data_IF_070821761272
#
_entry.id   IF_070821761272
#
_cell.length_a   1.000
_cell.length_b   1.000
_cell.length_c   1.000
_cell.angle_alpha   90.00
_cell.angle_beta   90.00
_cell.angle_gamma   90.00
#
_symmetry.space_group_name_H-M   'P 1'
#
loop_
_entity.id
_entity.type
_entity.pdbx_description
1 polymer ?
#
# COMPACT_ATOMS: atom_id res chain seq x y z
N UNK A 1 -20.84 -53.05 56.42
CA UNK A 1 -20.94 -53.67 55.50
C UNK A 1 -21.71 -53.20 54.20
N UNK A 2 -21.21 -52.55 54.04
CA UNK A 2 -21.69 -52.29 51.89
C UNK A 2 -21.04 -51.10 51.11
N UNK A 3 -20.06 -51.64 50.39
CA UNK A 3 -19.76 -51.58 48.78
C UNK A 3 -19.30 -50.25 48.40
N UNK A 4 -17.95 -49.96 48.30
CA UNK A 4 -17.19 -48.99 47.23
C UNK A 4 -17.68 -48.94 45.87
N UNK A 5 -18.34 -47.76 45.49
CA UNK A 5 -18.17 -47.84 43.79
C UNK A 5 -16.96 -46.35 44.20
N UNK A 6 -16.04 -46.41 43.22
CA UNK A 6 -15.13 -45.43 42.76
C UNK A 6 -15.55 -45.38 41.56
N UNK A 7 -15.56 -43.69 40.90
CA UNK A 7 -15.08 -43.10 39.69
C UNK A 7 -14.96 -41.78 40.29
N UNK A 8 -13.45 -41.52 40.36
CA UNK A 8 -12.72 -41.21 39.15
C UNK A 8 -13.04 -40.25 38.21
N UNK A 9 -12.71 -39.43 38.58
CA UNK A 9 -11.54 -37.96 37.48
C UNK A 9 -12.63 -37.51 36.41
N UNK A 10 -12.50 -36.08 36.12
CA UNK A 10 -11.84 -35.61 35.45
C UNK A 10 -11.87 -33.63 35.52
N UNK A 11 -10.75 -33.43 35.63
CA UNK A 11 -10.39 -31.84 35.62
C UNK A 11 -10.55 -31.54 34.83
N UNK A 12 -11.61 -30.31 34.28
CA UNK A 12 -11.06 -29.35 32.96
C UNK A 12 -11.16 -28.30 33.44
N UNK A 13 -10.18 -27.04 33.50
CA UNK A 13 -10.33 -26.02 33.59
C UNK A 13 -10.74 -25.38 32.27
N UNK A 14 -12.02 -24.46 32.05
CA UNK A 14 -12.29 -23.32 31.25
C UNK A 14 -11.45 -22.29 31.01
N UNK A 15 -9.86 -22.37 30.57
CA UNK A 15 -9.20 -21.21 30.83
C UNK A 15 -9.57 -20.87 29.22
N UNK A 16 -9.53 -19.59 28.93
CA UNK A 16 -9.47 -18.73 28.04
C UNK A 16 -9.11 -19.11 26.39
N UNK A 17 -10.29 -19.02 25.70
CA UNK A 17 -9.93 -19.06 24.68
C UNK A 17 -11.24 -17.69 23.37
N UNK A 18 -10.71 -16.26 23.90
CA UNK A 18 -10.95 -16.28 22.74
C UNK A 18 -9.97 -16.05 21.61
N UNK A 19 -10.79 -17.09 20.60
CA UNK A 19 -9.69 -17.25 19.59
C UNK A 19 -9.60 -15.76 19.15
N UNK A 20 -8.80 -15.37 19.05
CA UNK A 20 -7.90 -14.76 17.62
C UNK A 20 -8.44 -15.37 16.80
N UNK A 21 -9.64 -14.67 16.05
CA UNK A 21 -9.72 -15.19 14.77
C UNK A 21 -8.41 -14.45 14.10
N UNK A 22 -7.32 -15.28 14.26
CA UNK A 22 -6.34 -15.06 12.74
C UNK A 22 -6.79 -15.06 11.77
N UNK A 23 -7.24 -13.71 11.17
CA UNK A 23 -7.42 -13.40 10.08
C UNK A 23 -6.12 -13.58 8.96
N UNK A 24 -5.48 -14.45 8.71
CA UNK A 24 -4.39 -14.46 8.19
C UNK A 24 -4.90 -14.50 6.45
N UNK A 25 -4.78 -13.29 6.28
CA UNK A 25 -5.32 -12.59 4.41
C UNK A 25 -4.83 -10.88 4.76
N UNK A 26 -4.00 -10.74 3.80
CA UNK A 26 -2.33 -11.17 3.16
C UNK A 26 -1.69 -10.16 3.25
N UNK A 27 -0.18 -10.40 2.54
CA UNK A 27 1.02 -9.86 2.90
C UNK A 27 1.29 -9.57 4.36
N UNK A 28 1.94 -9.97 4.78
CA UNK A 28 2.85 -10.34 6.39
C UNK A 28 4.68 -9.85 6.02
N UNK A 29 4.57 -8.30 6.23
CA UNK A 29 5.98 -7.78 6.89
C UNK A 29 6.89 -7.95 4.92
N UNK A 30 8.00 -8.42 5.17
CA UNK A 30 9.17 -8.55 3.72
C UNK A 30 8.27 -9.46 2.60
N UNK A 31 7.63 -10.52 2.68
CA UNK A 31 7.11 -11.34 1.83
C UNK A 31 6.42 -10.52 0.73
N UNK A 32 4.98 -10.01 1.42
CA UNK A 32 4.54 -9.36 0.57
C UNK A 32 5.70 -7.87 -0.30
N UNK A 33 6.20 -7.35 0.52
CA UNK A 33 7.01 -6.25 -0.37
C UNK A 33 7.69 -6.84 -1.60
N UNK A 34 8.08 -8.12 -1.89
CA UNK A 34 8.55 -8.57 -3.01
C UNK A 34 7.49 -9.01 -3.98
N UNK A 35 6.31 -9.23 -3.66
CA UNK A 35 4.71 -9.44 -4.33
C UNK A 35 4.22 -7.88 -5.21
N UNK A 36 4.48 -6.98 -4.25
CA UNK A 36 4.72 -5.64 -4.36
C UNK A 36 5.15 -4.68 -5.43
N UNK A 37 6.55 -5.11 -5.41
CA UNK A 37 7.56 -4.77 -5.56
C UNK A 37 8.08 -5.56 -7.22
N UNK A 38 7.04 -4.90 -8.30
CA UNK A 38 7.36 -6.07 -9.40
C UNK A 38 7.94 -5.49 -10.83
N UNK A 39 8.75 -6.14 -11.31
CA UNK A 39 9.20 -5.29 -12.29
C UNK A 39 8.37 -4.61 -13.09
N UNK A 40 7.17 -5.14 -13.34
CA UNK A 40 5.85 -4.50 -14.28
C UNK A 40 5.55 -2.97 -13.82
N UNK A 41 5.79 -3.25 -12.55
CA UNK A 41 5.24 -2.33 -11.55
C UNK A 41 6.38 -0.91 -11.82
N UNK A 42 7.37 -1.72 -11.60
CA UNK A 42 8.78 -0.51 -11.43
C UNK A 42 8.82 -0.29 -12.71
N UNK A 43 8.63 -0.63 -13.92
CA UNK A 43 8.93 0.04 -15.28
C UNK A 43 7.62 0.81 -15.42
N UNK A 44 6.40 -0.01 -14.85
CA UNK A 44 5.01 1.43 -15.35
C UNK A 44 5.30 2.58 -14.36
N UNK A 45 6.12 2.80 -13.42
CA UNK A 45 6.37 3.80 -12.95
C UNK A 45 7.60 4.27 -13.52
N UNK A 46 8.36 3.72 -13.94
CA UNK A 46 9.92 4.63 -14.42
C UNK A 46 8.90 5.59 -15.66
N UNK A 47 8.42 4.89 -16.17
CA UNK A 47 7.68 5.49 -17.60
C UNK A 47 7.08 6.84 -17.14
N UNK A 48 6.21 7.01 -16.12
CA UNK A 48 5.40 8.13 -15.58
C UNK A 48 6.79 9.31 -14.90
N UNK A 49 7.52 8.42 -14.60
CA UNK A 49 8.60 9.29 -13.71
C UNK A 49 9.29 9.90 -14.83
N UNK A 50 10.12 9.21 -15.94
CA UNK A 50 10.38 9.79 -17.44
C UNK A 50 9.46 10.65 -17.86
N UNK A 51 8.56 10.69 -18.21
CA UNK A 51 7.57 11.41 -18.55
C UNK A 51 7.47 12.67 -18.06
N UNK A 52 7.44 13.07 -17.02
CA UNK A 52 6.96 14.16 -16.06
C UNK A 52 8.43 14.83 -15.95
N UNK A 53 9.66 14.29 -15.71
CA UNK A 53 10.93 14.91 -15.36
C UNK A 53 11.81 13.66 -16.37
N UNK A 54 11.71 14.24 -17.94
CA UNK A 54 12.66 13.63 -18.79
C UNK A 54 14.08 14.13 -18.49
N UNK A 55 14.59 14.32 -17.60
CA UNK A 55 16.52 14.48 -17.47
C UNK A 55 16.68 13.51 -16.47
N UNK A 56 16.15 13.13 -15.65
CA UNK A 56 16.91 11.73 -14.80
C UNK A 56 17.35 11.11 -15.99
N UNK A 57 18.64 10.04 -15.38
CA UNK A 57 19.19 9.50 -16.00
C UNK A 57 18.41 7.83 -16.15
N UNK A 58 18.20 6.91 -16.75
CA UNK A 58 17.22 5.55 -16.64
C UNK A 58 17.71 4.93 -15.21
N UNK A 59 18.80 4.62 -15.01
CA UNK A 59 19.56 4.57 -13.42
C UNK A 59 18.95 5.19 -11.86
N UNK A 60 18.28 6.57 -12.35
CA UNK A 60 18.50 7.41 -11.08
C UNK A 60 16.26 6.99 -11.45
N UNK A 61 16.08 7.47 -12.99
CA UNK A 61 14.48 6.90 -12.21
C UNK A 61 13.97 5.63 -11.61
N UNK A 62 15.35 4.42 -12.12
CA UNK A 62 15.05 3.29 -11.78
C UNK A 62 14.80 3.33 -10.01
N UNK A 63 15.94 3.90 -9.69
CA UNK A 63 16.30 4.26 -7.81
C UNK A 63 15.22 4.91 -7.32
N UNK A 64 14.78 5.56 -7.92
CA UNK A 64 13.44 7.02 -7.21
C UNK A 64 12.25 6.02 -7.66
N UNK A 65 11.99 4.89 -8.88
CA UNK A 65 10.71 4.41 -8.74
C UNK A 65 10.89 2.97 -7.71
N UNK A 66 11.35 2.17 -7.36
CA UNK A 66 12.22 1.32 -6.14
C UNK A 66 11.95 2.05 -4.69
N UNK A 67 11.85 3.81 -4.66
CA UNK A 67 12.19 4.15 -3.31
C UNK A 67 10.86 3.75 -2.74
N UNK A 68 9.80 4.64 -4.49
CA UNK A 68 8.77 5.17 -4.39
C UNK A 68 7.73 3.62 -4.12
N UNK A 69 7.64 3.01 -4.56
CA UNK A 69 7.21 1.25 -4.41
C UNK A 69 7.50 1.02 -3.25
N UNK A 70 8.46 0.90 -2.86
CA UNK A 70 9.05 0.37 -1.44
C UNK A 70 8.03 1.48 -0.32
N UNK A 71 8.13 2.84 -0.65
CA UNK A 71 7.15 4.00 0.66
C UNK A 71 6.07 3.10 0.34
N UNK A 72 5.38 3.32 -0.76
CA UNK A 72 3.96 3.07 -0.97
C UNK A 72 3.58 1.59 -0.05
N UNK A 73 4.37 0.52 -0.58
CA UNK A 73 4.01 -0.93 -0.08
C UNK A 73 4.37 -0.58 1.77
N UNK A 74 5.26 0.25 2.27
CA UNK A 74 5.12 0.69 3.64
C UNK A 74 3.74 1.29 4.43
N UNK A 75 3.22 2.22 3.44
CA UNK A 75 1.97 2.89 4.10
C UNK A 75 0.81 1.72 3.89
N UNK A 76 0.55 0.82 2.90
CA UNK A 76 0.06 0.54 2.61
C UNK A 76 -0.50 -1.26 3.62
N UNK A 77 1.31 -1.67 4.06
CA UNK A 77 1.25 -2.75 4.86
C UNK A 77 0.77 -1.78 6.50
N UNK A 78 1.02 -0.55 6.93
CA UNK A 78 0.82 -0.46 8.22
C UNK A 78 -0.78 0.04 8.04
N UNK A 79 -1.46 0.51 6.68
CA UNK A 79 -3.16 0.91 6.88
C UNK A 79 -3.48 -0.63 7.33
N UNK A 80 -3.15 -1.73 6.80
CA UNK A 80 -3.80 -3.13 6.88
C UNK A 80 -3.36 -3.52 8.12
N UNK A 81 -2.09 -3.31 8.49
CA UNK A 81 -1.89 -3.47 10.27
C UNK A 81 -2.96 -2.88 11.11
N UNK A 82 -3.46 -2.07 11.45
CA UNK A 82 -4.68 -1.67 11.60
C UNK A 82 -5.95 -2.07 11.28
N UNK A 83 -6.68 -2.51 10.16
CA UNK A 83 -7.38 -3.11 9.92
C UNK A 83 -8.44 -1.92 9.01
N UNK A 84 -7.11 -1.50 8.73
CA UNK A 84 -8.05 -0.42 7.33
C UNK A 84 -8.05 -1.29 6.02
N UNK A 85 -9.18 -1.11 5.66
CA UNK A 85 -9.39 -1.79 3.65
C UNK A 85 -10.04 -0.46 3.10
N UNK A 86 -9.92 -0.90 2.05
CA UNK A 86 -10.68 -0.29 0.93
C UNK A 86 -11.91 -1.52 -0.16
N UNK A 87 -13.19 -0.76 -0.03
CA UNK A 87 -13.72 -1.71 -0.79
C UNK A 87 -13.89 -1.81 -2.29
N UNK A 88 -14.10 -2.58 -3.12
CA UNK A 88 -14.30 -2.08 -4.48
C UNK A 88 -15.11 -1.60 -5.10
N UNK A 89 -16.40 -1.04 -4.37
CA UNK A 89 -17.15 0.19 -4.44
C UNK A 89 -16.63 1.42 -3.96
N UNK A 90 -15.60 1.46 -3.23
CA UNK A 90 -15.26 2.90 -3.38
C UNK A 90 -13.63 3.42 -4.01
N UNK A 91 -13.01 2.14 -4.38
CA UNK A 91 -11.85 2.25 -5.90
C UNK A 91 -13.35 2.33 -6.91
N UNK A 92 -14.15 1.90 -7.20
CA UNK A 92 -14.77 2.25 -8.56
C UNK A 92 -15.32 3.69 -8.80
N UNK A 93 -16.07 3.94 -7.55
CA UNK A 93 -16.23 5.54 -7.22
C UNK A 93 -15.26 6.80 -7.72
N UNK A 94 -13.76 6.09 -7.15
CA UNK A 94 -12.62 6.63 -7.45
C UNK A 94 -12.19 7.21 -8.66
N UNK A 95 -12.29 5.90 -9.68
CA UNK A 95 -12.56 5.47 -10.89
C UNK A 95 -13.17 6.64 -11.65
N UNK A 96 -14.55 6.20 -11.44
CA UNK A 96 -15.49 6.81 -12.26
C UNK A 96 -15.39 8.29 -11.90
N UNK A 97 -15.01 8.95 -10.69
CA UNK A 97 -14.84 10.50 -10.64
C UNK A 97 -13.74 10.55 -11.33
N UNK A 98 -12.51 10.02 -11.29
CA UNK A 98 -11.23 10.05 -11.87
C UNK A 98 -11.70 10.46 -13.57
N UNK A 99 -12.12 9.18 -14.06
CA UNK A 99 -12.29 9.42 -15.48
C UNK A 99 -13.28 11.11 -15.85
N UNK A 100 -14.65 10.83 -15.04
CA UNK A 100 -15.13 12.46 -15.57
C UNK A 100 -14.68 13.37 -15.48
N UNK A 101 -13.70 14.22 -14.42
CA UNK A 101 -13.00 15.15 -14.34
C UNK A 101 -11.82 15.05 -15.68
N UNK A 102 -10.99 13.65 -15.38
CA UNK A 102 -10.05 13.96 -16.66
C UNK A 102 -10.99 14.25 -18.16
N UNK A 103 -12.25 13.77 -18.34
CA UNK A 103 -12.89 13.85 -19.91
C UNK A 103 -13.14 15.14 -19.78
N UNK A 104 -13.57 16.21 -18.69
CA UNK A 104 -13.81 17.66 -18.70
C UNK A 104 -12.44 18.33 -18.83
N UNK A 105 -11.40 17.91 -18.41
CA UNK A 105 -10.11 18.34 -18.59
C UNK A 105 -9.42 18.70 -19.89
N UNK A 106 -9.18 19.98 -20.62
CA UNK A 106 -8.16 19.41 -21.42
C UNK A 106 -6.69 19.52 -21.13
N UNK A 107 -6.35 18.84 -20.83
CA UNK A 107 -5.01 18.94 -20.37
C UNK A 107 -4.29 18.10 -21.07
N UNK A 108 -3.46 18.98 -22.20
CA UNK A 108 -2.50 18.04 -23.12
C UNK A 108 -1.40 17.28 -22.66
N UNK A 109 -0.92 17.48 -21.89
CA UNK A 109 0.13 16.58 -21.00
C UNK A 109 -0.30 15.45 -21.15
N UNK A 110 -1.68 15.06 -20.50
CA UNK A 110 -2.05 14.39 -19.89
C UNK A 110 -2.68 13.20 -21.15
N UNK A 111 -3.19 13.75 -22.36
CA UNK A 111 -3.59 13.34 -23.14
C UNK A 111 -2.57 13.01 -24.36
N UNK A 112 -1.68 13.34 -24.16
CA UNK A 112 -0.07 12.52 -24.85
C UNK A 112 0.58 11.77 -24.29
N UNK A 113 0.12 11.64 -22.98
CA UNK A 113 0.67 10.57 -22.02
C UNK A 113 -0.20 9.49 -22.67
N UNK A 114 -1.41 9.04 -22.71
CA UNK A 114 -2.13 8.40 -23.23
C UNK A 114 -2.19 7.62 -24.31
N UNK A 115 -1.96 8.57 -25.59
CA UNK A 115 -1.42 8.11 -26.77
C UNK A 115 0.01 7.66 -26.82
N UNK A 116 1.03 7.82 -26.09
CA UNK A 116 2.05 7.00 -25.93
C UNK A 116 2.03 5.94 -25.53
N UNK A 117 1.05 5.94 -24.38
CA UNK A 117 0.86 5.05 -23.88
C UNK A 117 0.10 3.51 -24.47
N UNK A 118 -0.75 4.06 -25.99
CA UNK A 118 -1.75 3.20 -26.56
C UNK A 118 -3.19 3.02 -25.44
N UNK A 119 -3.40 3.45 -24.97
CA UNK A 119 -4.35 3.38 -23.64
C UNK A 119 -5.77 5.00 -23.89
N UNK A 120 -6.92 4.46 -23.67
CA UNK A 120 -7.85 5.08 -23.39
C UNK A 120 -7.70 5.54 -22.03
N UNK A 121 -8.79 6.85 -21.95
CA UNK A 121 -9.00 7.38 -20.29
C UNK A 121 -9.72 6.20 -19.61
N UNK A 122 -10.20 5.18 -19.92
CA UNK A 122 -11.10 4.36 -18.89
C UNK A 122 -10.23 3.28 -18.90
N UNK A 123 -9.49 2.51 -20.18
CA UNK A 123 -8.69 1.72 -19.89
C UNK A 123 -7.11 2.11 -18.72
N UNK A 124 -6.85 3.20 -18.63
CA UNK A 124 -5.59 4.53 -17.84
C UNK A 124 -5.99 3.69 -16.02
N UNK A 125 -7.28 4.11 -15.84
CA UNK A 125 -7.75 4.12 -14.74
C UNK A 125 -8.43 3.01 -14.02
N UNK A 126 -8.78 2.06 -15.20
CA UNK A 126 -9.31 0.53 -14.68
C UNK A 126 -8.15 -0.14 -14.70
N UNK A 127 -7.20 -0.15 -15.60
CA UNK A 127 -6.33 -1.27 -15.82
C UNK A 127 -5.05 -0.43 -15.05
N UNK A 128 -4.82 0.10 -15.92
CA UNK A 128 -3.34 0.85 -15.28
C UNK A 128 -2.70 1.52 -13.99
N UNK A 129 -3.93 2.68 -13.80
CA UNK A 129 -3.44 3.17 -12.69
C UNK A 129 -4.51 2.34 -11.40
N UNK A 130 -5.24 1.66 -11.36
CA UNK A 130 -5.82 0.89 -10.51
C UNK A 130 -5.71 0.66 -9.09
N UNK A 131 -4.03 0.05 -8.99
CA UNK A 131 -3.86 -0.50 -7.92
C UNK A 131 -3.01 0.75 -6.73
N UNK A 132 -2.98 2.10 -8.01
CA UNK A 132 -2.55 3.26 -7.49
C UNK A 132 -3.40 3.77 -6.60
N UNK A 133 -4.48 3.70 -7.51
CA UNK A 133 -5.82 4.79 -6.60
C UNK A 133 -6.38 4.04 -5.54
N UNK A 134 -6.26 2.14 -5.39
CA UNK A 134 -6.45 1.56 -3.79
C UNK A 134 -5.75 1.72 -2.65
N UNK A 135 -3.85 2.17 -3.26
CA UNK A 135 -3.13 2.43 -2.55
C UNK A 135 -3.20 4.07 -1.79
N UNK A 136 -3.47 4.80 -2.92
CA UNK A 136 -4.33 6.16 -2.68
C UNK A 136 -5.01 5.99 -1.52
N UNK A 137 -6.04 5.39 -1.48
CA UNK A 137 -8.01 5.34 -0.56
C UNK A 137 -7.01 5.06 0.44
N UNK A 138 -6.31 4.08 1.04
CA UNK A 138 -5.64 3.36 1.84
C UNK A 138 -4.60 4.50 2.71
N UNK A 139 -4.36 5.41 1.79
CA UNK A 139 -3.29 6.27 2.32
C UNK A 139 -4.19 7.31 2.57
N UNK A 140 -4.55 7.67 2.29
CA UNK A 140 -6.09 8.88 2.73
C UNK A 140 -6.91 8.32 4.44
N UNK A 141 -7.55 6.46 4.17
CA UNK A 141 -7.72 6.38 5.43
C UNK A 141 -6.94 6.51 6.83
N UNK A 142 -5.35 6.32 6.45
CA UNK A 142 -4.51 6.11 6.99
C UNK A 142 -4.03 7.57 7.41
N UNK A 143 -3.74 8.47 6.93
CA UNK A 143 -3.99 9.95 7.23
C UNK A 143 -4.67 10.48 7.98
N UNK A 144 -6.13 10.02 7.67
CA UNK A 144 -7.53 10.40 8.44
C UNK A 144 -7.40 9.59 9.87
N UNK A 145 -6.90 8.77 10.16
CA UNK A 145 -6.85 8.19 11.57
C UNK A 145 -5.50 8.87 12.27
N UNK A 146 -4.67 9.25 11.51
CA UNK A 146 -3.03 9.62 12.08
C UNK A 146 -3.41 11.45 12.52
N UNK A 147 -4.01 11.93 11.52
CA UNK A 147 -4.11 13.63 11.42
C UNK A 147 -5.48 13.82 12.04
N UNK A 148 -5.63 15.16 13.06
CA UNK A 148 -6.58 15.76 13.27
C UNK A 148 -7.18 16.65 12.87
N UNK A 149 -8.74 16.53 12.57
CA UNK A 149 -8.74 17.35 11.67
C UNK A 149 -9.32 18.71 11.86
N UNK A 150 -9.03 19.13 12.95
CA UNK A 150 -9.02 20.28 13.99
C UNK A 150 -7.77 21.22 13.64
N UNK A 151 -6.72 20.10 13.65
CA UNK A 151 -5.28 21.20 13.21
C UNK A 151 -5.41 21.99 11.79
N UNK A 152 -4.77 22.76 11.96
CA UNK A 152 -4.21 23.71 10.88
C UNK A 152 -3.69 22.90 9.75
N UNK A 153 -3.77 23.17 8.72
CA UNK A 153 -3.14 22.27 7.55
C UNK A 153 -1.50 22.16 7.35
N UNK A 154 -0.60 23.21 7.90
CA UNK A 154 0.45 23.12 8.09
C UNK A 154 1.22 22.25 9.43
N UNK A 155 0.51 21.62 10.81
CA UNK A 155 0.22 21.25 11.73
C UNK A 155 -0.07 19.69 10.78
N UNK A 156 -1.11 19.76 10.47
CA UNK A 156 -1.40 18.24 9.47
C UNK A 156 -0.90 17.62 8.81
N UNK A 157 -0.11 18.49 7.59
CA UNK A 157 1.38 17.89 7.28
C UNK A 157 2.35 17.73 8.00
N UNK A 158 2.94 18.14 8.67
CA UNK A 158 3.41 17.87 9.97
C UNK A 158 3.51 16.32 10.68
N UNK A 159 2.75 16.42 11.05
CA UNK A 159 2.66 14.99 11.97
C UNK A 159 1.90 13.93 10.55
N UNK A 160 1.52 14.37 9.11
CA UNK A 160 1.78 13.05 8.84
C UNK A 160 3.15 12.72 8.07
N UNK A 161 4.06 14.05 7.75
CA UNK A 161 5.53 13.48 7.08
C UNK A 161 5.83 13.05 8.65
N UNK A 162 5.85 13.50 9.67
CA UNK A 162 6.87 13.19 10.79
C UNK A 162 6.06 11.72 11.10
N UNK A 163 5.08 11.34 10.86
CA UNK A 163 4.45 9.67 11.01
C UNK A 163 5.14 8.48 9.92
N UNK A 164 5.11 9.74 8.76
CA UNK A 164 5.62 8.51 7.38
C UNK A 164 7.38 8.23 7.76
N UNK A 165 7.83 9.23 8.14
CA UNK A 165 9.06 9.45 8.24
C UNK A 165 9.58 8.18 9.76
N UNK A 166 8.71 8.35 10.48
CA UNK A 166 8.98 6.59 12.15
C UNK A 166 8.41 5.38 11.03
N UNK A 167 7.39 5.20 10.35
CA UNK A 167 7.08 4.22 9.95
C UNK A 167 8.09 3.52 8.70
N UNK A 168 8.10 4.42 8.18
CA UNK A 168 9.37 4.03 7.03
C UNK A 168 10.93 3.98 7.06
N UNK A 169 11.26 4.71 8.55
CA UNK A 169 12.61 4.16 9.04
C UNK A 169 12.37 2.81 9.73
N UNK A 170 11.41 2.43 10.82
CA UNK A 170 11.17 1.45 11.70
C UNK A 170 11.27 0.09 10.14
N UNK A 171 10.76 0.30 9.79
CA UNK A 171 10.45 -1.03 8.64
C UNK A 171 11.86 -1.21 7.84
N UNK A 172 12.52 -0.23 7.52
CA UNK A 172 13.47 -0.26 6.87
C UNK A 172 14.41 -0.54 7.63
N UNK A 173 14.72 -0.60 8.91
CA UNK A 173 15.43 -0.33 9.69
C UNK A 173 15.76 -2.20 9.91
N UNK A 174 14.46 -2.76 10.15
CA UNK A 174 13.87 -4.12 10.60
C UNK A 174 14.00 -4.82 9.44
N UNK A 175 13.69 -4.52 8.30
CA UNK A 175 14.02 -5.14 6.87
C UNK A 175 14.70 -4.63 6.20
N UNK A 176 16.14 -4.24 6.32
CA UNK A 176 17.63 -3.53 6.06
C UNK A 176 18.10 -4.74 4.63
N UNK A 177 17.96 -6.07 4.96
CA UNK A 177 18.51 -6.84 3.92
C UNK A 177 17.74 -7.09 3.13
N UNK A 178 16.65 -7.23 3.13
CA UNK A 178 15.47 -7.73 2.08
C UNK A 178 15.56 -6.32 0.99
N UNK A 179 14.96 -5.20 1.83
CA UNK A 179 15.23 -4.33 1.04
C UNK A 179 16.47 -3.92 0.50
N UNK A 180 17.61 -4.42 0.34
CA UNK A 180 19.13 -3.81 -0.06
C UNK A 180 18.58 -5.66 -0.93
N UNK A 181 18.59 -6.43 -1.00
CA UNK A 181 18.40 -7.74 -2.10
C UNK A 181 17.33 -7.33 -3.02
N UNK A 182 16.44 -6.82 -2.49
CA UNK A 182 15.10 -6.07 -3.80
C UNK A 182 15.89 -5.03 -4.44
N UNK A 183 16.61 -4.55 -4.17
CA UNK A 183 17.30 -3.42 -4.90
C UNK A 183 18.30 -3.64 -5.66
N UNK A 184 18.73 -4.41 -5.43
CA UNK A 184 19.97 -4.60 -6.00
C UNK A 184 19.57 -5.64 -7.37
N UNK A 185 19.06 -6.17 -6.98
CA UNK A 185 18.30 -7.51 -7.84
C UNK A 185 17.26 -6.31 -8.95
N UNK A 186 16.68 -5.46 -8.95
CA UNK A 186 15.86 -4.55 -9.75
C UNK A 186 17.13 -3.53 -10.45
N UNK A 187 18.11 -3.53 -9.91
CA UNK A 187 18.76 -2.50 -10.13
C UNK A 187 20.38 -3.14 -10.97
N UNK A 188 20.77 -4.41 -11.11
CA UNK A 188 20.86 -5.21 -12.43
C UNK A 188 20.36 -4.99 -13.69
#
# INVERSE_FOLDING_TARGET
MRRIFSIILLTSALSAGCGAVEKQTGLSGVDGLNEYVTEDRLERRMETLNKIDPVQSKEQSRSVAIEQLVEEYILKYEAESRDLSVSEEEIEDAIDFNIEMASQSQDDHFSKMLEDLDLTIEEYYRDYAYESIEGKLLENKLYDQIVQADLSPEKQRKMWNGFKDEITSEFSEQHEKEINELTDRLTE
#
